data_IF_686671295352
#
_entry.id   IF_686671295352
#
_cell.length_a   1.000
_cell.length_b   1.000
_cell.length_c   1.000
_cell.angle_alpha   90.00
_cell.angle_beta   90.00
_cell.angle_gamma   90.00
#
_symmetry.space_group_name_H-M   'P 1'
#
loop_
_entity.id
_entity.type
_entity.pdbx_description
1 polymer ?
#
# COMPACT_ATOMS: atom_id res chain seq x y z
N UNK A 1 15.62 11.29 -0.04
CA UNK A 1 15.87 9.75 0.22
C UNK A 1 14.33 10.12 0.31
N UNK A 2 13.53 8.75 0.18
CA UNK A 2 11.74 8.35 0.73
C UNK A 2 11.91 7.39 1.85
N UNK A 3 11.07 7.84 2.75
CA UNK A 3 10.99 6.96 4.12
C UNK A 3 9.93 6.36 3.83
N UNK A 4 9.56 5.05 3.85
CA UNK A 4 8.09 4.31 3.77
C UNK A 4 7.51 3.85 5.29
N UNK A 5 6.77 4.90 5.43
CA UNK A 5 5.46 5.26 6.26
C UNK A 5 4.14 3.78 6.81
N UNK A 6 4.41 3.22 7.95
CA UNK A 6 3.78 2.81 8.26
C UNK A 6 3.22 2.15 10.09
N UNK A 7 2.34 1.90 10.50
CA UNK A 7 1.57 2.07 11.61
C UNK A 7 1.56 0.41 12.14
N UNK A 8 1.65 -0.12 13.15
CA UNK A 8 1.06 -1.65 14.47
C UNK A 8 -0.39 -2.15 13.23
N UNK A 9 -1.26 -1.15 13.34
CA UNK A 9 -2.58 -1.53 12.94
C UNK A 9 -2.60 -1.96 11.08
N UNK A 10 -1.71 -1.08 10.53
CA UNK A 10 -1.72 -1.86 9.29
C UNK A 10 -0.75 -2.99 8.63
N UNK A 11 -0.13 -3.11 9.48
CA UNK A 11 0.78 -3.94 9.43
C UNK A 11 0.46 -5.49 10.26
N UNK A 12 -0.72 -5.15 10.80
CA UNK A 12 -1.27 -6.23 11.38
C UNK A 12 -2.58 -6.98 10.68
N UNK A 13 -3.31 -6.19 10.21
CA UNK A 13 -3.75 -6.49 8.47
C UNK A 13 -3.64 -7.10 7.80
N UNK A 14 -2.41 -6.40 7.37
CA UNK A 14 -1.45 -7.29 6.74
C UNK A 14 -0.91 -8.82 6.80
N UNK A 15 -0.58 -9.23 8.11
CA UNK A 15 0.19 -10.48 8.99
C UNK A 15 -1.56 -11.31 9.01
N UNK A 16 -2.56 -10.45 9.48
CA UNK A 16 -4.00 -11.12 9.16
C UNK A 16 -4.54 -11.38 7.59
N UNK A 17 -4.31 -10.99 6.68
CA UNK A 17 -4.60 -11.44 5.60
C UNK A 17 -3.65 -12.65 4.38
N UNK A 18 -2.36 -12.49 5.00
CA UNK A 18 -1.54 -13.16 4.31
C UNK A 18 -1.31 -14.53 5.50
N UNK A 19 -2.17 -15.15 6.19
CA UNK A 19 -1.65 -16.32 7.45
C UNK A 19 0.00 -16.67 7.48
N UNK A 20 0.69 -15.15 7.47
CA UNK A 20 2.01 -15.35 8.04
C UNK A 20 1.49 -15.51 9.42
N UNK A 21 2.94 -17.23 10.26
CA UNK A 21 2.80 -17.37 11.32
C UNK A 21 4.38 -16.23 12.15
N UNK A 22 4.25 -14.99 11.31
CA UNK A 22 4.44 -13.98 12.02
C UNK A 22 3.64 -13.45 13.38
N UNK A 23 4.63 -13.85 14.38
CA UNK A 23 3.50 -13.30 15.97
C UNK A 23 3.11 -11.67 15.24
N UNK A 24 1.82 -11.53 15.69
CA UNK A 24 1.03 -10.69 15.59
C UNK A 24 0.77 -9.37 16.67
N UNK A 25 1.79 -9.72 18.05
CA UNK A 25 1.99 -9.81 19.15
C UNK A 25 3.53 -8.75 18.89
N UNK A 26 3.82 -9.10 17.70
CA UNK A 26 5.88 -8.23 17.87
C UNK A 26 5.73 -7.17 17.20
N UNK A 27 4.52 -6.66 16.43
CA UNK A 27 4.91 -4.80 15.66
C UNK A 27 4.48 -4.32 16.53
N UNK A 28 5.70 -3.20 16.73
CA UNK A 28 5.76 -2.37 18.07
C UNK A 28 6.14 -0.98 17.32
N UNK A 29 5.85 0.41 17.60
CA UNK A 29 6.22 1.93 17.56
C UNK A 29 7.49 1.71 17.16
N UNK A 30 8.02 2.59 16.29
CA UNK A 30 9.73 2.80 15.82
C UNK A 30 10.44 2.37 15.61
N UNK A 31 9.98 0.56 14.75
CA UNK A 31 10.27 0.07 14.44
C UNK A 31 10.70 0.19 13.02
N UNK A 32 12.15 0.16 12.37
CA UNK A 32 12.98 0.90 11.20
C UNK A 32 14.36 -0.11 11.36
N UNK A 33 14.78 0.30 10.03
CA UNK A 33 15.94 -0.07 9.28
C UNK A 33 17.09 1.07 9.36
N UNK A 34 16.53 1.92 9.61
CA UNK A 34 17.53 3.26 9.30
C UNK A 34 18.05 3.30 10.77
N UNK A 35 19.65 3.68 10.68
CA UNK A 35 20.86 3.55 11.58
C UNK A 35 20.26 4.57 13.08
N UNK A 36 20.72 3.92 14.14
CA UNK A 36 20.43 4.63 15.48
C UNK A 36 21.26 6.09 15.44
N UNK A 37 21.94 6.36 14.38
CA UNK A 37 22.98 7.98 15.01
C UNK A 37 22.18 8.39 13.76
N UNK A 38 20.95 8.47 13.19
CA UNK A 38 20.38 9.45 12.07
C UNK A 38 19.19 9.65 12.93
N UNK A 39 19.10 10.84 12.84
CA UNK A 39 17.73 11.38 13.51
C UNK A 39 16.72 11.74 12.33
N UNK A 40 15.29 11.04 12.50
CA UNK A 40 14.44 11.23 10.99
C UNK A 40 13.43 12.76 10.78
N UNK A 41 13.66 13.18 9.77
CA UNK A 41 12.50 14.17 10.09
C UNK A 41 11.67 13.98 8.86
N UNK A 42 10.62 14.19 9.33
CA UNK A 42 9.66 14.12 8.86
C UNK A 42 8.33 15.30 9.14
N UNK A 43 8.68 16.09 8.01
CA UNK A 43 7.80 17.51 8.20
C UNK A 43 8.18 17.99 8.79
N UNK A 44 7.61 18.73 10.06
CA UNK A 44 7.52 18.87 10.99
C UNK A 44 7.85 18.44 12.55
N UNK A 45 8.10 17.27 12.34
CA UNK A 45 8.31 15.98 13.06
C UNK A 45 10.21 15.56 13.14
N UNK A 46 10.61 15.87 14.30
CA UNK A 46 11.55 15.60 14.44
C UNK A 46 11.38 14.16 15.52
N UNK A 47 12.20 12.75 15.11
CA UNK A 47 12.54 11.57 15.79
C UNK A 47 13.88 11.19 15.84
N UNK A 48 14.02 11.30 17.29
CA UNK A 48 15.43 10.69 17.38
C UNK A 48 15.83 9.35 17.30
N UNK A 49 17.02 9.22 16.05
CA UNK A 49 17.09 7.71 16.08
C UNK A 49 18.15 7.34 16.85
N UNK A 50 18.00 7.79 18.34
CA UNK A 50 18.27 6.79 19.63
C UNK A 50 17.16 5.70 20.29
N UNK A 51 15.85 6.54 19.56
CA UNK A 51 14.74 5.89 20.02
C UNK A 51 14.02 4.56 19.11
N UNK A 52 14.94 4.21 18.09
CA UNK A 52 14.62 3.80 16.98
C UNK A 52 15.12 2.19 17.37
N UNK A 53 14.06 1.22 17.23
CA UNK A 53 14.18 -0.05 17.39
C UNK A 53 14.54 -1.18 15.98
N UNK A 54 15.37 -1.93 16.13
CA UNK A 54 15.59 -2.92 14.91
C UNK A 54 14.44 -3.25 14.06
N UNK A 55 14.41 -3.60 12.91
CA UNK A 55 13.26 -4.42 12.25
C UNK A 55 13.67 -4.91 11.49
N UNK A 56 14.37 -6.48 11.80
CA UNK A 56 14.55 -6.81 10.92
C UNK A 56 14.20 -7.53 9.92
N UNK A 57 12.69 -7.38 10.10
CA UNK A 57 12.02 -8.58 8.79
C UNK A 57 11.03 -7.39 8.13
N UNK A 58 11.38 -6.17 8.11
CA UNK A 58 10.91 -5.52 7.17
C UNK A 58 9.85 -5.88 5.72
N UNK A 59 11.19 -6.94 4.95
CA UNK A 59 10.87 -6.65 3.75
C UNK A 59 9.93 -7.93 3.78
N UNK A 60 9.38 -8.50 4.46
CA UNK A 60 7.96 -9.48 4.76
C UNK A 60 6.84 -8.36 4.36
N UNK A 61 6.72 -7.52 4.69
CA UNK A 61 5.43 -6.62 4.66
C UNK A 61 5.61 -6.14 3.01
N UNK A 62 6.62 -5.96 2.27
CA UNK A 62 6.61 -5.22 0.86
C UNK A 62 6.95 -6.65 0.04
N UNK A 63 5.90 -6.81 -1.38
CA UNK A 63 6.33 -7.51 -2.72
C UNK A 63 7.94 -8.12 -2.94
N UNK A 64 7.35 -9.45 -2.79
CA UNK A 64 8.53 -10.03 -3.21
C UNK A 64 8.52 -10.62 -4.61
N UNK A 65 9.79 -10.65 -5.24
CA UNK A 65 9.92 -10.98 -6.83
C UNK A 65 9.66 -9.66 -7.85
N UNK A 66 9.80 -8.37 -7.05
CA UNK A 66 9.59 -6.96 -7.73
C UNK A 66 10.68 -6.45 -7.41
N UNK A 67 11.14 -5.29 -8.68
CA UNK A 67 12.13 -4.26 -8.28
C UNK A 67 11.32 -2.96 -7.52
N UNK A 68 11.50 -2.63 -6.06
CA UNK A 68 11.10 -1.78 -5.39
C UNK A 68 11.97 -0.69 -5.23
N UNK A 69 11.55 0.26 -5.16
CA UNK A 69 11.99 1.71 -3.74
C UNK A 69 12.77 1.71 -2.83
N UNK A 70 11.51 0.71 -1.90
CA UNK A 70 11.50 0.71 -0.44
C UNK A 70 12.42 0.31 -0.05
N UNK A 71 13.77 1.14 0.65
CA UNK A 71 14.86 1.23 1.36
C UNK A 71 15.40 1.38 2.60
N UNK A 72 14.36 2.26 2.86
CA UNK A 72 14.06 2.83 4.27
C UNK A 72 12.63 2.44 4.77
N UNK A 73 12.09 2.09 5.66
CA UNK A 73 11.05 2.36 6.88
C UNK A 73 10.86 2.45 7.79
N UNK A 74 10.00 2.53 8.26
CA UNK A 74 9.51 3.29 9.92
C UNK A 74 8.21 3.18 9.99
N UNK A 75 7.70 2.52 11.19
CA UNK A 75 6.62 1.96 12.08
C UNK A 75 6.62 3.25 12.48
N UNK A 76 5.21 4.11 12.81
CA UNK A 76 4.94 4.79 13.38
C UNK A 76 3.87 4.38 14.67
N UNK A 77 3.46 4.98 15.68
CA UNK A 77 2.18 5.16 16.66
C UNK A 77 0.93 5.10 15.45
N UNK A 78 -0.05 4.52 15.38
CA UNK A 78 -1.03 4.44 15.15
C UNK A 78 -1.78 6.41 14.57
N UNK A 79 -1.70 6.88 15.57
CA UNK A 79 -2.52 8.08 15.12
C UNK A 79 -1.62 9.44 14.30
N UNK A 80 -0.32 9.01 14.92
CA UNK A 80 1.09 9.92 13.90
C UNK A 80 0.88 9.56 12.46
N UNK A 81 0.46 8.13 12.25
CA UNK A 81 0.89 7.56 11.01
C UNK A 81 -0.66 8.39 10.10
N UNK A 82 -1.54 8.13 11.04
CA UNK A 82 -3.11 8.57 10.31
C UNK A 82 -3.30 10.06 9.89
N UNK A 83 -2.10 10.78 10.96
CA UNK A 83 -2.14 12.25 10.94
C UNK A 83 -1.32 12.45 9.20
N UNK A 84 -0.45 11.85 9.43
CA UNK A 84 0.74 11.76 8.21
C UNK A 84 0.43 11.51 6.79
N UNK A 85 -0.39 10.21 6.88
CA UNK A 85 -1.24 10.01 5.78
C UNK A 85 -2.14 11.31 5.45
N UNK A 86 -2.91 11.67 5.78
CA UNK A 86 -4.01 12.84 5.69
C UNK A 86 -3.17 14.34 5.44
N UNK A 87 -2.33 14.79 6.07
CA UNK A 87 -1.49 16.09 5.78
C UNK A 87 -0.39 15.62 4.27
N UNK A 88 -0.07 14.58 4.13
CA UNK A 88 0.62 13.87 2.65
C UNK A 88 -0.26 13.79 1.58
N UNK A 89 -1.47 13.69 1.88
CA UNK A 89 -2.37 13.73 0.23
C UNK A 89 -2.14 15.39 -0.47
N UNK A 90 -1.74 14.83 -2.15
CA UNK A 90 -1.38 15.69 -2.90
C UNK A 90 -2.28 16.72 -3.17
N UNK A 91 -2.32 17.56 -2.52
CA UNK A 91 -4.01 19.14 -3.28
C UNK A 91 -3.34 19.88 -4.21
N UNK A 92 -4.04 20.00 -5.27
CA UNK A 92 -4.20 20.71 -6.59
C UNK A 92 -5.40 21.66 -6.36
N UNK A 93 -5.31 22.74 -6.38
CA UNK A 93 -6.23 23.82 -6.65
C UNK A 93 -6.15 23.70 -8.65
N UNK A 94 -7.71 23.43 -9.40
CA UNK A 94 -8.13 23.53 -10.66
C UNK A 94 -9.06 24.62 -10.53
N UNK A 95 -8.72 25.34 -11.57
CA UNK A 95 -9.43 26.80 -12.04
C UNK A 95 -10.19 26.32 -13.51
N UNK A 96 -11.14 26.89 -13.81
CA UNK A 96 -11.78 26.75 -15.18
C UNK A 96 -11.41 27.67 -15.64
N UNK A 97 -10.56 28.64 -16.53
CA UNK A 97 -10.76 29.63 -16.81
C UNK A 97 -11.33 30.10 -18.57
N UNK A 98 -11.98 31.23 -18.56
CA UNK A 98 -13.14 31.10 -19.69
C UNK A 98 -12.22 31.80 -21.10
N UNK A 99 -12.77 32.23 -21.72
CA UNK A 99 -11.86 32.72 -23.46
C UNK A 99 -11.37 33.80 -22.93
N UNK A 100 -11.79 34.54 -22.30
CA UNK A 100 -10.72 36.07 -21.94
C UNK A 100 -9.54 35.33 -20.86
N UNK A 101 -9.47 34.61 -20.36
CA UNK A 101 -8.43 34.10 -19.68
C UNK A 101 -8.80 34.15 -18.21
N UNK A 102 -9.92 34.62 -17.57
CA UNK A 102 -10.33 34.67 -16.59
C UNK A 102 -10.70 33.61 -15.61
N UNK A 103 -10.81 33.28 -14.54
CA UNK A 103 -11.51 32.23 -13.86
C UNK A 103 -12.93 32.65 -14.03
N UNK A 104 -13.78 31.25 -15.13
CA UNK A 104 -15.06 31.06 -14.53
C UNK A 104 -15.74 31.21 -13.34
N UNK A 105 -16.74 32.07 -13.47
CA UNK A 105 -17.28 31.35 -11.31
C UNK A 105 -17.80 30.03 -10.83
N UNK A 106 -17.50 30.08 -9.70
CA UNK A 106 -17.76 29.00 -9.25
C UNK A 106 -17.07 27.47 -9.66
N UNK A 107 -15.52 28.22 -10.73
CA UNK A 107 -14.96 26.88 -11.16
C UNK A 107 -13.69 26.70 -10.41
N UNK A 108 -13.27 27.24 -8.98
CA UNK A 108 -12.33 26.63 -8.55
C UNK A 108 -12.48 25.77 -7.13
N UNK A 109 -12.00 24.42 -7.60
CA UNK A 109 -12.20 23.45 -6.81
C UNK A 109 -10.83 22.67 -6.11
N UNK A 110 -10.84 22.08 -4.97
CA UNK A 110 -9.53 21.82 -4.60
C UNK A 110 -9.62 19.94 -4.96
N UNK A 111 -8.71 19.31 -5.41
CA UNK A 111 -8.57 18.10 -5.42
C UNK A 111 -7.21 17.80 -5.13
N UNK A 112 -7.77 16.38 -4.07
CA UNK A 112 -6.94 15.69 -3.58
C UNK A 112 -6.50 14.05 -4.17
N UNK A 113 -5.32 13.53 -3.95
CA UNK A 113 -4.93 12.58 -4.33
C UNK A 113 -3.89 11.98 -3.68
N UNK A 114 -3.54 10.65 -3.53
CA UNK A 114 -3.05 9.66 -2.94
C UNK A 114 -1.28 10.19 -3.87
N UNK A 115 -0.74 10.07 -3.26
CA UNK A 115 1.01 10.53 -3.51
C UNK A 115 1.55 9.38 -4.53
N UNK A 116 2.14 9.33 -5.44
CA UNK A 116 3.10 8.51 -5.90
C UNK A 116 4.22 7.64 -4.84
N UNK A 117 4.27 6.54 -5.06
CA UNK A 117 5.37 5.67 -3.97
C UNK A 117 4.65 5.42 -3.06
N UNK A 118 3.05 5.17 -2.85
CA UNK A 118 2.28 4.64 -2.04
C UNK A 118 2.20 2.68 -2.25
N UNK A 119 2.79 2.14 -1.28
CA UNK A 119 2.12 0.29 -1.86
C UNK A 119 0.57 0.50 -0.87
N UNK A 120 -0.08 -0.38 -1.34
CA UNK A 120 -1.90 -0.67 -1.00
C UNK A 120 -2.08 -2.27 -1.60
N UNK A 121 -2.36 -3.03 -0.64
CA UNK A 121 -2.93 -3.83 -0.51
C UNK A 121 -4.40 -4.19 -0.70
N UNK A 122 -4.71 -5.25 -1.68
CA UNK A 122 -6.41 -4.80 -2.11
C UNK A 122 -6.62 -6.67 -2.35
N UNK A 123 -7.36 -6.78 -0.77
CA UNK A 123 -7.72 -8.48 -0.51
C UNK A 123 -9.00 -8.65 -1.62
N UNK A 124 -8.96 -9.60 -2.63
CA UNK A 124 -10.00 -10.60 -3.38
C UNK A 124 -9.89 -11.49 -3.22
N UNK A 125 -11.60 -12.11 -3.67
CA UNK A 125 -12.22 -13.90 -3.52
C UNK A 125 -13.25 -13.89 -4.58
N UNK A 126 -13.22 -15.24 -4.80
CA UNK A 126 -14.74 -15.48 -5.70
C UNK A 126 -16.09 -15.87 -4.15
N UNK A 127 -17.26 -15.74 -5.10
CA UNK A 127 -18.26 -15.98 -4.01
C UNK A 127 -18.67 -17.83 -4.66
N UNK A 128 -19.70 -18.22 -3.86
CA UNK A 128 -20.25 -19.73 -4.67
C UNK A 128 -21.07 -19.66 -5.78
N UNK A 129 -21.77 -18.19 -6.37
CA UNK A 129 -22.51 -18.14 -6.78
C UNK A 129 -22.32 -17.61 -8.32
N UNK A 130 -21.37 -18.16 -8.88
CA UNK A 130 -20.83 -17.93 -10.15
C UNK A 130 -21.04 -19.47 -10.95
N UNK A 131 -21.69 -19.06 -12.28
CA UNK A 131 -21.46 -20.38 -12.72
C UNK A 131 -20.36 -21.35 -13.23
N UNK A 132 -19.70 -22.18 -13.21
CA UNK A 132 -18.29 -22.81 -13.02
C UNK A 132 -17.69 -23.34 -12.02
N UNK A 133 -16.61 -23.66 -11.81
CA UNK A 133 -15.83 -23.82 -10.72
C UNK A 133 -14.96 -22.86 -10.21
N UNK A 134 -14.90 -22.24 -8.66
CA UNK A 134 -13.95 -21.28 -7.66
C UNK A 134 -13.00 -21.14 -8.55
N UNK A 135 -12.56 -22.44 -8.67
CA UNK A 135 -10.89 -22.17 -9.40
C UNK A 135 -10.91 -21.64 -10.69
N UNK A 136 -11.60 -21.94 -11.66
CA UNK A 136 -11.77 -21.35 -12.80
C UNK A 136 -12.14 -19.79 -12.53
N UNK A 137 -12.66 -19.05 -11.93
CA UNK A 137 -12.66 -17.82 -11.90
C UNK A 137 -11.78 -17.44 -11.63
N UNK A 138 -10.79 -17.85 -10.25
CA UNK A 138 -9.55 -17.61 -9.69
C UNK A 138 -8.60 -17.31 -10.52
N UNK A 139 -8.44 -18.31 -11.43
CA UNK A 139 -7.16 -18.87 -12.48
C UNK A 139 -7.80 -17.17 -13.95
N UNK A 140 -8.87 -17.36 -13.87
CA UNK A 140 -9.28 -16.51 -14.77
C UNK A 140 -9.03 -15.13 -14.70
N UNK A 141 -8.98 -14.76 -13.33
CA UNK A 141 -8.89 -13.30 -13.07
C UNK A 141 -7.43 -13.11 -12.71
N UNK A 142 -6.53 -14.32 -12.12
CA UNK A 142 -5.52 -13.75 -11.94
C UNK A 142 -4.41 -13.92 -13.60
N UNK A 143 -5.08 -14.33 -14.57
CA UNK A 143 -4.87 -14.26 -16.02
C UNK A 143 -4.74 -13.12 -16.27
N UNK A 144 -6.14 -12.48 -16.61
CA UNK A 144 -6.28 -10.87 -16.85
C UNK A 144 -5.55 -10.25 -16.07
N UNK A 145 -5.07 -10.53 -14.25
CA UNK A 145 -4.26 -9.47 -14.12
C UNK A 145 -3.06 -9.26 -14.28
N UNK A 146 -2.25 -10.58 -14.65
CA UNK A 146 -0.69 -11.34 -15.25
C UNK A 146 -0.39 -10.48 -16.60
N UNK A 147 -1.76 -9.99 -17.45
CA UNK A 147 -1.75 -9.61 -18.92
C UNK A 147 -1.86 -8.27 -18.91
N UNK A 148 -2.10 -7.71 -17.64
CA UNK A 148 -2.11 -6.53 -17.25
C UNK A 148 -1.55 -5.69 -16.22
N UNK A 149 -0.24 -5.83 -16.62
CA UNK A 149 0.36 -4.85 -15.53
C UNK A 149 0.29 -3.68 -14.56
N UNK A 150 -0.07 -2.69 -15.77
CA UNK A 150 -0.62 -1.75 -15.52
C UNK A 150 -1.60 -1.19 -15.62
N UNK A 151 -2.26 -0.69 -14.24
CA UNK A 151 -3.99 -0.56 -14.00
C UNK A 151 -4.24 1.16 -13.84
N UNK A 152 -5.23 1.54 -14.66
CA UNK A 152 -5.79 2.86 -13.69
C UNK A 152 -6.69 2.47 -13.01
N UNK A 153 -6.63 3.29 -11.98
CA UNK A 153 -7.61 3.33 -10.84
C UNK A 153 -7.73 4.70 -10.51
N UNK A 154 -8.82 5.20 -10.60
CA UNK A 154 -10.02 6.74 -9.90
C UNK A 154 -10.35 7.95 -11.44
N UNK A 155 -9.92 8.87 -11.14
CA UNK A 155 -10.54 10.03 -11.97
C UNK A 155 -9.25 9.97 -12.40
N UNK A 156 -9.38 10.80 -13.55
CA UNK A 156 -8.57 11.78 -14.38
C UNK A 156 -6.94 10.93 -15.28
N UNK A 157 -7.96 9.74 -15.30
CA UNK A 157 -6.73 8.99 -16.84
C UNK A 157 -5.97 9.89 -17.91
N UNK A 158 -6.69 11.15 -18.38
CA UNK A 158 -6.30 12.02 -19.32
C UNK A 158 -5.30 12.74 -18.82
N UNK A 159 -4.92 12.95 -17.86
CA UNK A 159 -3.82 13.74 -16.92
C UNK A 159 -3.02 12.93 -16.98
N UNK A 160 -3.03 11.31 -16.78
CA UNK A 160 -1.69 10.85 -16.54
C UNK A 160 -2.00 10.58 -14.53
N UNK A 161 -3.22 10.65 -14.34
CA UNK A 161 -3.75 10.14 -12.98
C UNK A 161 -3.43 8.84 -12.78
N UNK A 162 -3.06 7.93 -11.16
CA UNK A 162 -4.16 6.63 -11.53
C UNK A 162 -3.41 5.78 -11.64
N UNK A 163 -2.27 5.84 -12.57
CA UNK A 163 -1.62 4.36 -13.03
C UNK A 163 -0.80 3.59 -11.94
N UNK A 164 -0.77 2.70 -11.87
CA UNK A 164 -0.90 1.46 -10.28
C UNK A 164 -0.02 0.33 -11.11
N UNK A 165 1.11 0.10 -10.92
CA UNK A 165 1.86 -1.43 -10.97
C UNK A 165 1.17 -2.51 -9.97
N UNK A 166 0.68 -3.37 -10.48
CA UNK A 166 0.23 -4.43 -9.52
C UNK A 166 1.11 -5.35 -9.54
N UNK A 167 0.72 -6.36 -8.04
CA UNK A 167 1.16 -7.45 -7.91
C UNK A 167 0.54 -8.71 -7.02
N UNK A 168 0.89 -9.58 -7.46
CA UNK A 168 0.00 -11.30 -6.89
C UNK A 168 0.63 -11.79 -6.06
N UNK A 169 0.37 -11.18 -5.15
CA UNK A 169 0.95 -12.80 -3.45
C UNK A 169 0.42 -13.94 -3.68
N UNK A 170 2.22 -14.85 -4.09
CA UNK A 170 2.01 -15.83 -3.95
C UNK A 170 1.17 -16.42 -3.14
N UNK A 171 0.34 -17.32 -3.84
CA UNK A 171 -0.91 -18.07 -2.87
C UNK A 171 0.15 -19.50 -2.48
N UNK A 172 0.18 -19.71 -1.50
CA UNK A 172 0.53 -20.96 -0.20
C UNK A 172 -0.58 -22.11 -0.67
N UNK A 173 0.20 -23.06 -1.42
CA UNK A 173 -0.68 -24.32 -1.60
C UNK A 173 -1.61 -24.78 -1.05
N UNK A 174 -2.80 -25.12 -0.62
CA UNK A 174 -3.37 -25.67 0.22
C UNK A 174 -3.00 -27.00 0.76
N UNK A 175 -2.39 -27.63 0.93
CA UNK A 175 -1.85 -29.27 1.41
C UNK A 175 -3.57 -29.73 1.79
N UNK A 176 -3.54 -29.95 1.03
CA UNK A 176 -5.04 -31.46 1.25
C UNK A 176 -4.48 -32.38 1.95
N UNK A 177 -4.96 -32.17 2.90
CA UNK A 177 -4.59 -33.61 3.82
C UNK A 177 -5.58 -34.85 3.25
N UNK A 178 -5.00 -35.86 2.21
CA UNK A 178 -5.68 -36.72 2.33
C UNK A 178 -5.19 -37.64 3.22
N UNK A 179 -6.59 -37.36 4.15
CA UNK A 179 -6.69 -38.83 5.35
C UNK A 179 -7.15 -40.14 4.38
N UNK A 180 -5.91 -41.07 4.02
CA UNK A 180 -6.32 -42.35 3.44
C UNK A 180 -7.07 -43.03 4.72
N UNK A 181 -8.41 -43.47 4.03
CA UNK A 181 -8.98 -44.68 5.01
C UNK A 181 -8.28 -46.05 4.52
N UNK A 182 -7.43 -46.99 5.28
CA UNK A 182 -7.01 -47.93 5.11
C UNK A 182 -7.00 -49.13 6.42
#
# INVERSE_FOLDING_TARGET
CVIWISCPLLLQRWVRLNHSNGSINTIKNYRSNIPKKESVYLKDALIDGGSLQPFPNWQDFIPKGYETSIDKVLVLPNQHCETLIQMSLWRQVKVKLNEHKVVTDGSFRYEEAIPPDTLMYFPWGVTTQVNGTAQEHLDDFQQLLKENSLLQIGGQESLGRGFVQQWMAPQKESNGKKEGKG
#
